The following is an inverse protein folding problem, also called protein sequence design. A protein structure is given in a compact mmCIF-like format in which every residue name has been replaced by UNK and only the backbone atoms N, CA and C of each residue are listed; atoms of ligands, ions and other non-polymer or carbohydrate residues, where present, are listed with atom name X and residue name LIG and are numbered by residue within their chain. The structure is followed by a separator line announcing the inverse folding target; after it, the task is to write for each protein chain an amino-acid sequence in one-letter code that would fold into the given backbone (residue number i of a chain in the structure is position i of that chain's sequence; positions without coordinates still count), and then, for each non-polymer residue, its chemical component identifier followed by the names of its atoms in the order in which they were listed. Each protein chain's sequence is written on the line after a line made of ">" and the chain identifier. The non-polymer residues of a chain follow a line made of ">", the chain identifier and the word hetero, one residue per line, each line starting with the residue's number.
data_IF_345785659966
#
_entry.id   IF_345785659966
#
_cell.length_a   1.000
_cell.length_b   1.000
_cell.length_c   1.000
_cell.angle_alpha   90.00
_cell.angle_beta   90.00
_cell.angle_gamma   90.00
#
_symmetry.space_group_name_H-M   'P 1'
#
loop_
_entity.id
_entity.type
_entity.pdbx_description
1 polymer ?
#
# COMPACT_ATOMS: atom_id res chain seq x y z
N UNK A 1 -2.40 19.63 54.77
CA UNK A 1 -2.11 18.53 53.42
C UNK A 1 -2.44 19.38 51.66
N UNK A 2 -1.28 19.63 52.17
CA UNK A 2 -0.62 20.16 50.55
C UNK A 2 -1.42 20.01 49.31
N UNK A 3 -1.60 20.60 48.40
CA UNK A 3 -0.49 21.45 47.41
C UNK A 3 -0.82 22.49 47.11
N UNK A 4 0.48 22.99 46.13
CA UNK A 4 1.31 24.49 45.58
C UNK A 4 0.65 24.38 44.40
N UNK A 5 -0.08 25.60 43.87
CA UNK A 5 -0.08 26.23 42.82
C UNK A 5 0.86 26.74 41.86
N UNK A 6 1.75 26.10 41.22
CA UNK A 6 2.06 27.16 40.52
C UNK A 6 1.54 27.83 39.36
N UNK A 7 1.77 29.03 39.73
CA UNK A 7 1.03 30.67 38.97
C UNK A 7 2.36 30.51 37.71
N UNK A 8 1.49 30.43 36.19
CA UNK A 8 2.81 30.94 35.43
C UNK A 8 2.44 32.13 35.82
N UNK A 9 3.58 32.66 35.28
CA UNK A 9 4.41 34.19 35.38
C UNK A 9 3.97 34.86 34.15
N UNK A 10 2.67 35.72 33.80
CA UNK A 10 2.75 36.43 33.33
C UNK A 10 3.38 37.87 33.40
N UNK A 11 4.43 37.72 32.60
CA UNK A 11 5.61 39.13 32.56
C UNK A 11 4.31 40.00 31.60
N UNK A 12 3.96 40.78 32.63
CA UNK A 12 3.00 42.00 31.97
C UNK A 12 4.19 43.02 31.88
N UNK A 13 4.44 43.40 30.49
CA UNK A 13 5.21 45.01 30.03
C UNK A 13 4.92 45.67 30.83
N UNK A 14 5.32 46.58 31.53
CA UNK A 14 4.64 47.63 32.54
C UNK A 14 5.16 48.70 31.75
N UNK A 15 3.92 48.99 30.98
CA UNK A 15 4.23 49.93 29.63
C UNK A 15 3.65 51.19 30.69
N UNK A 16 4.22 52.33 30.40
CA UNK A 16 4.23 53.38 30.51
C UNK A 16 2.81 54.34 29.99
N UNK A 17 1.67 54.55 31.14
CA UNK A 17 0.27 54.92 30.48
C UNK A 17 0.64 56.15 29.49
N UNK A 18 1.41 56.61 29.46
CA UNK A 18 1.22 58.18 28.45
C UNK A 18 2.09 58.00 27.46
N UNK A 19 2.61 56.59 27.08
CA UNK A 19 3.00 56.24 25.51
C UNK A 19 1.86 55.45 24.70
N UNK A 20 1.99 55.70 23.46
CA UNK A 20 1.04 55.21 22.71
C UNK A 20 2.03 53.67 21.97
N UNK A 21 1.52 52.44 22.43
CA UNK A 21 2.08 51.47 22.44
C UNK A 21 2.06 51.37 20.89
N UNK A 22 3.54 51.76 20.22
CA UNK A 22 3.71 51.39 19.56
C UNK A 22 4.73 50.16 18.64
N UNK A 23 4.95 49.12 19.83
CA UNK A 23 5.96 48.32 19.33
C UNK A 23 5.69 47.14 20.22
N UNK A 24 4.30 46.70 19.23
CA UNK A 24 3.54 45.38 20.18
C UNK A 24 4.06 44.63 19.14
N UNK A 25 4.98 43.45 19.93
CA UNK A 25 4.88 42.02 19.43
C UNK A 25 3.76 41.38 18.78
N UNK A 26 3.73 39.87 18.48
CA UNK A 26 2.92 39.31 18.01
C UNK A 26 1.99 38.55 19.36
N UNK A 27 1.02 38.48 19.34
CA UNK A 27 0.48 37.79 20.68
C UNK A 27 -0.84 36.37 19.70
N UNK A 28 -0.69 35.20 20.31
CA UNK A 28 -1.89 34.53 19.18
C UNK A 28 -2.57 34.52 20.21
N UNK A 29 -3.89 34.72 19.92
CA UNK A 29 -5.29 34.43 20.52
C UNK A 29 -5.50 32.71 21.59
N UNK A 30 -5.93 32.87 22.41
CA UNK A 30 -5.67 31.31 23.02
C UNK A 30 -4.67 30.73 22.93
N UNK A 31 -3.54 30.80 22.10
CA UNK A 31 -2.21 30.47 22.08
C UNK A 31 -2.42 28.93 20.98
N UNK A 32 -3.04 28.75 21.11
CA UNK A 32 -3.41 27.73 20.12
C UNK A 32 -3.92 27.50 18.57
N UNK A 33 -3.02 26.62 17.61
CA UNK A 33 -3.48 26.75 16.53
C UNK A 33 -5.18 26.39 16.17
N UNK A 34 -5.77 27.12 15.81
CA UNK A 34 -7.13 26.53 15.64
C UNK A 34 -7.67 25.44 14.97
N UNK A 35 -8.00 24.57 14.70
CA UNK A 35 -8.79 23.78 13.98
C UNK A 35 -10.34 23.74 13.88
N UNK A 36 -10.64 23.30 12.42
CA UNK A 36 -11.71 23.75 12.38
C UNK A 36 -12.18 22.14 12.02
N UNK A 37 -13.20 21.76 13.04
CA UNK A 37 -13.47 20.52 13.98
C UNK A 37 -14.26 19.66 12.50
N UNK A 38 -13.73 18.78 12.24
CA UNK A 38 -14.13 17.54 11.07
C UNK A 38 -13.46 16.52 11.11
N UNK A 39 -14.02 15.19 11.45
CA UNK A 39 -13.15 14.01 11.34
C UNK A 39 -12.29 14.04 11.03
N UNK A 40 -10.69 13.72 11.36
CA UNK A 40 -9.54 13.81 10.76
C UNK A 40 -9.51 12.12 9.51
N UNK A 41 -10.17 12.54 8.62
CA UNK A 41 -10.30 11.29 7.75
C UNK A 41 -9.25 11.07 6.57
N UNK A 42 -9.05 10.20 6.10
CA UNK A 42 -8.13 10.32 5.02
C UNK A 42 -8.79 10.93 3.80
N UNK A 43 -8.31 11.55 3.06
CA UNK A 43 -8.59 11.88 1.33
C UNK A 43 -9.81 13.20 1.73
N UNK A 44 -9.88 13.86 2.93
CA UNK A 44 -10.92 14.81 4.01
C UNK A 44 -9.73 16.22 3.40
N UNK A 45 -10.64 17.53 3.05
CA UNK A 45 -10.09 18.67 3.46
C UNK A 45 -9.73 19.57 4.88
N UNK A 46 -8.63 19.54 5.21
CA UNK A 46 -8.45 20.09 6.56
C UNK A 46 -7.62 21.14 6.78
N UNK A 47 -7.77 21.98 7.63
CA UNK A 47 -7.37 23.36 7.84
C UNK A 47 -7.16 23.92 9.30
N UNK A 48 -5.98 23.95 9.24
CA UNK A 48 -5.10 25.00 10.56
C UNK A 48 -4.96 26.12 10.76
N UNK A 49 -5.23 26.85 11.71
CA UNK A 49 -5.20 28.35 11.13
C UNK A 49 -4.79 29.34 12.94
N UNK A 50 -4.45 29.94 12.39
CA UNK A 50 -3.76 31.46 13.74
C UNK A 50 -4.41 32.48 13.54
N UNK A 51 -5.06 33.04 14.80
CA UNK A 51 -5.31 34.34 15.27
C UNK A 51 -4.49 34.95 15.16
N UNK A 52 -3.72 35.89 15.43
CA UNK A 52 -2.95 36.91 16.26
C UNK A 52 -3.04 37.71 16.01
N UNK A 53 -2.91 38.69 16.79
CA UNK A 53 -2.80 40.46 17.14
C UNK A 53 -1.19 40.92 16.90
N UNK A 54 -0.95 41.68 16.83
CA UNK A 54 0.06 42.66 16.15
C UNK A 54 0.26 43.73 16.33
N UNK A 55 1.01 44.74 16.20
CA UNK A 55 1.59 45.91 15.19
C UNK A 55 2.29 45.61 13.83
N UNK A 56 1.90 46.05 12.76
CA UNK A 56 2.99 46.48 11.64
C UNK A 56 2.42 45.09 10.70
N UNK A 57 3.38 44.38 10.10
CA UNK A 57 2.85 43.21 9.26
C UNK A 57 3.66 41.95 9.79
N UNK A 58 2.65 40.93 10.18
CA UNK A 58 2.72 40.22 10.54
C UNK A 58 2.96 38.75 10.06
N UNK A 59 3.93 38.05 10.01
CA UNK A 59 4.67 37.00 9.01
C UNK A 59 4.88 35.73 9.91
N UNK A 60 4.46 34.58 9.22
CA UNK A 60 4.23 33.23 9.33
C UNK A 60 4.87 32.46 9.13
N UNK A 61 5.25 30.93 9.92
CA UNK A 61 6.01 30.35 9.64
C UNK A 61 5.63 28.74 10.29
N UNK A 62 4.72 27.90 9.54
CA UNK A 62 4.35 26.67 10.13
C UNK A 62 5.18 25.87 10.22
N UNK A 63 5.66 24.67 11.39
CA UNK A 63 6.35 23.69 11.25
C UNK A 63 6.01 22.55 11.47
N UNK A 64 6.71 21.46 11.39
CA UNK A 64 6.25 19.98 11.44
C UNK A 64 7.22 19.08 11.88
N UNK A 65 6.95 18.41 13.28
CA UNK A 65 7.90 17.91 13.93
C UNK A 65 9.13 18.72 14.22
N UNK A 66 9.09 19.79 14.34
CA UNK A 66 10.21 20.83 14.37
C UNK A 66 11.42 21.21 13.06
N UNK A 67 10.54 20.55 11.81
CA UNK A 67 11.19 20.83 10.45
C UNK A 67 9.81 21.89 9.97
N UNK A 68 10.70 23.30 9.85
CA UNK A 68 10.10 24.41 8.83
C UNK A 68 9.51 23.79 7.49
N UNK A 69 7.97 23.68 7.31
CA UNK A 69 7.40 23.53 6.45
C UNK A 69 7.24 24.04 5.03
N UNK A 70 8.41 24.41 4.38
CA UNK A 70 8.79 25.02 2.79
C UNK A 70 7.28 25.73 2.20
N UNK A 71 7.66 27.24 2.56
CA UNK A 71 6.66 28.04 2.10
C UNK A 71 5.21 28.16 2.63
N UNK A 72 4.95 27.50 3.86
CA UNK A 72 3.90 27.75 4.90
C UNK A 72 4.13 28.98 5.26
N UNK A 73 3.91 30.13 5.24
CA UNK A 73 4.13 31.50 5.45
C UNK A 73 3.01 32.29 5.67
N UNK A 74 2.25 31.68 5.73
CA UNK A 74 0.34 32.33 5.75
C UNK A 74 -0.30 31.92 7.33
N UNK A 75 -1.28 32.84 7.92
CA UNK A 75 -1.95 32.58 9.49
C UNK A 75 -2.53 31.05 8.68
N UNK A 76 -2.61 30.61 7.62
CA UNK A 76 -3.40 29.31 7.42
C UNK A 76 -2.48 27.68 6.81
N UNK A 77 -2.86 26.57 7.13
CA UNK A 77 -1.96 25.62 6.98
C UNK A 77 -3.27 24.89 6.54
N UNK A 78 -3.18 24.60 5.14
CA UNK A 78 -4.47 24.03 4.17
C UNK A 78 -3.40 22.73 3.77
N UNK A 79 -4.02 21.53 4.10
CA UNK A 79 -4.23 20.75 3.66
C UNK A 79 -5.82 20.04 2.42
N UNK A 80 -5.50 20.08 1.57
CA UNK A 80 -6.39 19.51 -0.07
C UNK A 80 -7.21 18.19 0.16
N UNK A 81 -6.29 17.52 1.17
CA UNK A 81 -6.74 15.91 1.32
C UNK A 81 -5.72 14.87 2.12
N UNK A 82 -5.90 15.28 3.27
CA UNK A 82 -5.75 14.38 4.18
C UNK A 82 -4.72 13.11 3.47
N UNK A 83 -3.50 12.68 4.06
CA UNK A 83 -3.15 11.32 3.91
C UNK A 83 -2.20 11.13 5.16
N UNK A 84 -2.03 10.02 5.18
CA UNK A 84 -1.53 9.12 6.58
C UNK A 84 -0.11 9.99 6.90
N UNK A 85 1.20 10.36 5.78
CA UNK A 85 1.80 11.27 5.93
C UNK A 85 1.78 12.57 6.81
N UNK A 86 0.41 13.15 6.88
CA UNK A 86 0.16 14.47 7.68
C UNK A 86 0.40 14.49 9.01
N UNK A 87 0.11 13.10 9.17
CA UNK A 87 0.15 12.99 11.09
C UNK A 87 1.26 13.63 10.99
N UNK A 88 1.28 13.99 12.87
CA UNK A 88 2.41 14.83 13.18
C UNK A 88 2.15 15.62 14.01
N UNK A 89 2.98 16.84 14.74
CA UNK A 89 3.27 17.87 15.69
C UNK A 89 3.14 18.97 14.87
N UNK A 90 2.37 19.75 14.73
CA UNK A 90 1.80 21.16 14.25
C UNK A 90 2.33 22.33 15.08
N UNK A 91 3.26 23.60 14.66
CA UNK A 91 2.85 24.90 15.23
C UNK A 91 3.06 25.88 14.51
N UNK A 92 3.09 27.10 14.76
CA UNK A 92 3.25 28.42 14.14
C UNK A 92 4.11 29.14 14.81
N UNK A 93 5.15 30.22 14.49
CA UNK A 93 5.37 31.17 14.86
C UNK A 93 5.04 32.32 14.07
N UNK A 94 4.86 33.21 14.78
CA UNK A 94 4.48 34.24 14.48
C UNK A 94 5.47 35.73 14.58
N UNK A 95 5.65 36.28 13.77
CA UNK A 95 7.11 37.44 14.02
C UNK A 95 6.45 38.62 12.97
N UNK A 96 7.13 40.02 14.14
CA UNK A 96 6.87 41.57 13.39
C UNK A 96 8.12 42.18 13.87
N UNK A 97 8.41 43.05 13.64
CA UNK A 97 9.75 43.33 14.05
C UNK A 97 10.17 43.97 15.16
N UNK A 98 9.43 43.63 16.18
CA UNK A 98 8.98 43.79 17.40
C UNK A 98 9.41 42.44 18.49
N UNK A 99 8.74 41.43 17.59
CA UNK A 99 9.27 39.98 18.51
C UNK A 99 8.55 38.85 17.41
N UNK A 100 8.37 37.78 18.36
CA UNK A 100 7.39 36.68 17.98
C UNK A 100 6.91 36.21 19.01
N UNK A 101 5.91 35.55 18.81
CA UNK A 101 4.98 34.44 19.17
C UNK A 101 4.96 32.82 18.54
N UNK A 102 5.27 31.60 19.58
CA UNK A 102 4.96 30.54 19.15
C UNK A 102 3.81 30.01 19.86
N UNK A 103 2.79 29.44 18.67
CA UNK A 103 1.72 28.73 19.06
C UNK A 103 1.87 27.04 19.87
N UNK A 104 0.91 27.06 20.76
CA UNK A 104 0.71 25.58 21.26
C UNK A 104 1.19 24.40 19.99
N UNK A 105 1.97 23.38 20.37
CA UNK A 105 1.87 22.35 19.23
C UNK A 105 0.31 21.20 19.59
N UNK A 106 -0.06 21.21 18.42
CA UNK A 106 -1.30 20.20 18.09
C UNK A 106 -1.02 18.96 17.47
N UNK A 107 -1.28 18.06 17.64
CA UNK A 107 -1.07 16.40 17.02
C UNK A 107 -2.16 16.63 16.36
N UNK A 108 -2.13 16.17 15.09
CA UNK A 108 -2.43 15.66 13.69
C UNK A 108 -2.30 14.64 13.62
N UNK A 109 -3.55 13.69 14.31
CA UNK A 109 -3.99 12.15 13.85
C UNK A 109 -5.05 11.80 12.61
N UNK A 110 -4.52 11.10 12.27
CA UNK A 110 -5.53 10.42 10.86
C UNK A 110 -6.18 9.14 11.22
N UNK A 111 -7.64 9.04 11.93
CA UNK A 111 -7.68 7.75 12.17
C UNK A 111 -8.48 7.34 10.99
N UNK A 112 -9.25 5.78 11.72
CA UNK A 112 -10.17 5.05 10.44
C UNK A 112 -10.84 4.33 11.53
N UNK A 113 -11.96 5.36 11.30
CA UNK A 113 -13.63 4.87 12.20
C UNK A 113 -13.90 3.80 12.03
N UNK A 114 -14.07 2.71 13.12
CA UNK A 114 -14.51 1.55 12.89
C UNK A 114 -15.63 1.17 11.93
N UNK A 115 -16.80 2.16 11.64
CA UNK A 115 -17.61 2.08 11.08
C UNK A 115 -17.40 2.90 9.22
N UNK A 116 -15.81 2.55 9.24
CA UNK A 116 -15.49 3.34 7.65
C UNK A 116 -15.56 2.12 6.27
N UNK A 117 -16.27 2.76 5.48
CA UNK A 117 -16.21 1.75 4.49
C UNK A 117 -14.55 1.22 3.83
N UNK A 118 -13.91 0.16 2.98
CA UNK A 118 -12.71 0.37 2.70
C UNK A 118 -12.50 1.54 1.83
N UNK A 119 -11.16 1.78 1.63
CA UNK A 119 -10.52 2.57 1.16
C UNK A 119 -9.08 2.16 0.36
N UNK A 120 -8.85 2.21 -0.41
CA UNK A 120 -8.20 1.21 -1.62
C UNK A 120 -6.72 3.15 -1.78
N UNK A 121 -5.53 3.01 -1.27
CA UNK A 121 -5.10 3.78 -0.68
C UNK A 121 -4.19 3.67 -2.27
N UNK A 122 -3.54 2.85 -2.87
CA UNK A 122 -3.10 3.05 -4.34
C UNK A 122 -3.78 1.80 -5.35
N UNK A 123 -5.09 2.76 -6.21
CA UNK A 123 -6.19 2.54 -6.95
C UNK A 123 -5.88 1.54 -8.06
N UNK A 124 -3.94 1.30 -8.50
CA UNK A 124 -3.49 0.66 -9.32
C UNK A 124 -3.07 -0.30 -8.52
N UNK A 125 -2.42 -2.05 -9.12
CA UNK A 125 -2.04 -2.50 -8.37
C UNK A 125 -0.71 -2.70 -8.64
N UNK A 126 0.25 -2.34 -7.21
CA UNK A 126 1.58 -2.45 -7.54
C UNK A 126 2.31 -3.46 -7.73
N UNK A 127 3.20 -3.46 -9.33
CA UNK A 127 4.56 -4.24 -8.99
C UNK A 127 5.41 -4.58 -8.42
N UNK A 128 5.24 -5.74 -7.16
CA UNK A 128 6.23 -5.91 -6.75
C UNK A 128 7.37 -7.10 -7.12
N UNK A 129 8.28 -6.49 -7.87
CA UNK A 129 9.54 -7.51 -7.54
C UNK A 129 9.54 -8.47 -8.69
N UNK A 130 9.66 -8.63 -9.56
CA UNK A 130 9.79 -9.53 -10.66
C UNK A 130 10.14 -8.74 -12.49
N UNK A 131 11.03 -9.32 -12.56
CA UNK A 131 11.26 -8.91 -14.23
C UNK A 131 10.22 -9.96 -14.78
N UNK A 132 9.61 -9.51 -15.78
CA UNK A 132 8.55 -10.06 -16.86
C UNK A 132 9.15 -10.84 -17.29
N UNK A 133 9.90 -12.29 -16.92
CA UNK A 133 10.63 -12.96 -17.25
C UNK A 133 10.29 -14.66 -16.50
N UNK A 134 10.91 -15.61 -17.54
CA UNK A 134 9.83 -16.64 -17.09
C UNK A 134 10.63 -17.27 -15.61
N UNK A 135 10.13 -17.80 -14.93
CA UNK A 135 10.71 -18.36 -13.95
C UNK A 135 10.97 -17.68 -12.26
N UNK A 136 10.43 -16.15 -12.46
CA UNK A 136 10.51 -15.32 -11.46
C UNK A 136 8.96 -15.50 -10.90
N UNK A 137 9.47 -15.25 -9.46
CA UNK A 137 8.18 -14.62 -8.48
C UNK A 137 7.48 -13.59 -9.19
N UNK A 138 6.56 -13.11 -9.90
CA UNK A 138 5.86 -12.18 -9.85
C UNK A 138 4.49 -11.86 -9.37
N UNK A 139 3.80 -10.56 -8.35
CA UNK A 139 3.65 -10.06 -7.32
C UNK A 139 2.54 -8.85 -7.62
N UNK A 140 1.13 -8.82 -7.67
CA UNK A 140 0.69 -7.69 -7.66
C UNK A 140 -0.31 -7.39 -6.58
N UNK A 141 0.31 -6.45 -5.85
CA UNK A 141 -0.95 -6.28 -4.54
C UNK A 141 -1.51 -4.66 -4.56
N UNK A 142 -2.76 -4.60 -3.27
CA UNK A 142 -3.22 -3.18 -2.81
C UNK A 142 -2.51 -3.07 -1.63
N UNK A 143 -3.06 -1.66 -1.38
CA UNK A 143 -3.13 -1.19 0.05
C UNK A 143 -4.48 -0.81 0.15
N UNK A 144 -5.09 -0.95 1.29
CA UNK A 144 -6.15 -0.48 1.73
C UNK A 144 -6.55 -0.53 3.11
N UNK A 145 -6.99 0.49 3.75
CA UNK A 145 -7.91 0.54 4.89
C UNK A 145 -9.31 0.99 5.29
N UNK A 146 -9.72 0.48 6.30
CA UNK A 146 -11.52 0.40 6.53
C UNK A 146 -11.25 -0.44 7.91
N UNK A 147 -12.90 0.20 8.45
CA UNK A 147 -13.17 -0.25 9.64
C UNK A 147 -13.03 -1.75 9.79
N UNK A 148 -12.87 -2.43 10.99
CA UNK A 148 -13.27 -3.89 11.55
C UNK A 148 -12.42 -4.43 10.40
N UNK A 149 -12.20 -6.13 9.87
CA UNK A 149 -11.81 -6.90 9.23
C UNK A 149 -12.29 -6.57 7.62
N UNK A 150 -10.90 -6.31 6.79
CA UNK A 150 -11.14 -6.27 5.46
C UNK A 150 -10.76 -7.81 4.84
N UNK A 151 -11.83 -7.84 3.66
CA UNK A 151 -11.56 -8.88 3.17
C UNK A 151 -11.49 -8.69 1.59
N UNK A 152 -10.66 -9.95 0.86
CA UNK A 152 -10.36 -9.33 -0.37
C UNK A 152 -10.80 -10.29 -1.52
N UNK A 153 -11.11 -10.05 -2.96
CA UNK A 153 -11.37 -10.80 -3.71
C UNK A 153 -10.42 -10.42 -5.27
N UNK A 154 -9.43 -10.86 -5.69
CA UNK A 154 -8.91 -10.60 -6.99
C UNK A 154 -9.74 -11.45 -8.23
N UNK A 155 -9.80 -10.15 -9.44
CA UNK A 155 -10.69 -10.90 -10.64
C UNK A 155 -9.30 -10.82 -11.61
N UNK A 156 -9.87 -12.28 -12.32
CA UNK A 156 -9.03 -12.04 -13.62
C UNK A 156 -10.25 -11.61 -15.04
N UNK A 157 -9.88 -11.00 -15.82
CA UNK A 157 -11.25 -10.30 -16.91
C UNK A 157 -12.67 -10.72 -16.50
N UNK A 158 -13.06 -10.08 -15.32
CA UNK A 158 -13.87 -10.21 -14.48
C UNK A 158 -14.82 -11.34 -14.04
N UNK A 159 -13.74 -12.44 -14.31
CA UNK A 159 -14.08 -13.65 -13.27
C UNK A 159 -13.35 -13.92 -11.99
N UNK A 160 -13.59 -14.31 -11.07
CA UNK A 160 -13.04 -14.46 -9.73
C UNK A 160 -11.82 -15.14 -9.78
N UNK A 161 -10.73 -14.97 -9.27
CA UNK A 161 -9.51 -16.24 -9.09
C UNK A 161 -9.84 -16.94 -7.58
N UNK A 162 -9.45 -18.15 -8.31
CA UNK A 162 -10.17 -19.14 -6.48
C UNK A 162 -9.02 -18.99 -6.08
N UNK A 163 -9.38 -18.85 -4.60
CA UNK A 163 -8.35 -19.03 -3.47
C UNK A 163 -8.00 -17.67 -3.21
N UNK A 164 -7.98 -16.08 -4.60
CA UNK A 164 -7.38 -14.83 -4.02
C UNK A 164 -8.24 -14.26 -3.16
N UNK A 165 -7.89 -14.42 -1.71
CA UNK A 165 -8.41 -13.89 -0.72
C UNK A 165 -7.66 -13.02 -0.17
N UNK A 166 -6.28 -12.41 -0.29
CA UNK A 166 -5.37 -11.92 0.16
C UNK A 166 -5.20 -10.38 -0.62
N UNK A 167 -4.43 -9.37 0.15
CA UNK A 167 -4.34 -8.18 -0.24
C UNK A 167 -2.94 -8.57 -1.93
N UNK A 168 -2.87 -9.13 -1.99
CA UNK A 168 -1.99 -9.45 -3.10
C UNK A 168 -2.27 -10.63 -3.63
N UNK A 169 -2.28 -10.90 -5.04
CA UNK A 169 -1.88 -12.02 -6.02
C UNK A 169 -0.84 -12.72 -6.51
N UNK A 170 0.08 -13.80 -6.02
CA UNK A 170 1.38 -14.07 -6.32
C UNK A 170 1.12 -14.93 -7.57
N UNK A 171 2.12 -15.11 -8.37
CA UNK A 171 2.70 -15.68 -9.67
C UNK A 171 3.67 -16.60 -9.81
N UNK A 172 4.06 -17.58 -9.61
CA UNK A 172 5.03 -18.82 -9.46
C UNK A 172 5.11 -19.84 -9.65
N UNK A 173 5.95 -19.65 -11.18
CA UNK A 173 5.81 -18.84 -12.11
C UNK A 173 4.85 -18.06 -12.51
N UNK A 174 5.33 -16.86 -13.32
CA UNK A 174 4.31 -15.95 -14.39
C UNK A 174 4.17 -17.11 -15.73
N UNK A 175 2.88 -17.32 -15.84
CA UNK A 175 2.94 -18.13 -17.11
C UNK A 175 1.94 -17.41 -18.37
N UNK A 176 2.35 -17.94 -19.47
CA UNK A 176 1.21 -17.14 -20.39
C UNK A 176 -0.19 -17.06 -20.02
N UNK A 177 -0.84 -18.02 -19.65
CA UNK A 177 -1.87 -18.23 -19.18
C UNK A 177 -2.67 -17.07 -18.37
N UNK A 178 -1.58 -16.41 -17.53
CA UNK A 178 -1.65 -15.48 -16.48
C UNK A 178 -1.85 -14.37 -17.15
N UNK A 179 -1.19 -14.23 -18.42
CA UNK A 179 -1.86 -12.84 -18.69
C UNK A 179 -3.20 -12.84 -18.68
N UNK A 180 -3.51 -11.45 -18.60
CA UNK A 180 -5.02 -10.75 -18.56
C UNK A 180 -5.27 -9.49 -17.58
N UNK A 181 -6.21 -8.87 -17.33
CA UNK A 181 -6.59 -7.46 -17.08
C UNK A 181 -7.18 -8.21 -15.49
N UNK A 182 -6.76 -7.54 -14.91
CA UNK A 182 -6.77 -7.77 -12.87
C UNK A 182 -7.39 -6.71 -12.30
N UNK A 183 -8.46 -6.54 -11.06
CA UNK A 183 -8.76 -5.79 -10.74
C UNK A 183 -9.20 -7.01 -9.00
N UNK A 184 -9.05 -5.98 -7.99
CA UNK A 184 -9.35 -6.48 -6.67
C UNK A 184 -10.60 -5.52 -5.82
N UNK A 185 -11.91 -5.97 -5.47
CA UNK A 185 -12.28 -5.63 -4.43
C UNK A 185 -11.75 -6.03 -3.14
N UNK A 186 -12.15 -5.01 -2.78
CA UNK A 186 -12.06 -4.81 -0.78
C UNK A 186 -13.51 -4.74 0.01
N UNK A 187 -13.86 -5.30 0.35
CA UNK A 187 -15.07 -5.46 1.23
C UNK A 187 -15.14 -5.52 2.69
N UNK A 188 -16.06 -4.60 2.93
CA UNK A 188 -16.20 -4.90 4.93
C UNK A 188 -17.35 -4.91 5.61
N UNK A 189 -18.26 -4.82 6.65
CA UNK A 189 -19.24 -4.89 6.87
C UNK A 189 -20.12 -3.32 6.63
N UNK A 190 -19.27 -2.28 6.04
CA UNK A 190 -19.82 -0.90 5.90
C UNK A 190 -19.70 -0.47 4.20
N UNK A 191 -19.09 -1.25 3.08
CA UNK A 191 -19.14 -1.34 2.04
C UNK A 191 -17.89 -2.08 1.25
N UNK A 192 -17.74 -1.74 -0.20
CA UNK A 192 -16.52 -2.25 -0.93
C UNK A 192 -16.12 -0.98 -1.95
N UNK A 193 -14.61 -1.35 -1.74
CA UNK A 193 -14.06 -0.33 -2.77
C UNK A 193 -13.37 -0.86 -3.49
N UNK A 194 -13.25 -0.94 -4.71
CA UNK A 194 -12.97 -1.60 -6.47
C UNK A 194 -11.36 -0.77 -6.78
N UNK A 195 -10.28 -1.81 -7.03
CA UNK A 195 -9.14 -1.18 -7.76
C UNK A 195 -9.44 -0.95 -9.24
N UNK A 196 -8.54 0.09 -9.36
CA UNK A 196 -8.44 0.18 -11.11
C UNK A 196 -7.63 -1.37 -11.43
N UNK A 197 -8.16 -1.35 -12.75
CA UNK A 197 -7.90 -2.36 -13.52
C UNK A 197 -6.41 -2.30 -14.03
N UNK A 198 -5.92 -3.36 -14.28
CA UNK A 198 -4.19 -3.52 -14.37
C UNK A 198 -4.29 -4.40 -15.34
N UNK A 199 -3.09 -4.79 -16.36
CA UNK A 199 -3.11 -5.31 -17.45
C UNK A 199 -1.99 -6.32 -17.38
N UNK A 200 -1.83 -7.96 -16.99
CA UNK A 200 -0.43 -8.14 -17.19
C UNK A 200 -0.56 -8.94 -18.34
N UNK A 201 0.74 -8.52 -19.02
CA UNK A 201 1.09 -9.10 -20.45
C UNK A 201 2.41 -10.13 -19.97
N UNK A 202 2.41 -11.16 -20.42
CA UNK A 202 3.78 -12.48 -20.83
C UNK A 202 3.86 -12.80 -22.02
N UNK A 203 4.68 -12.48 -22.52
CA UNK A 203 5.17 -12.42 -23.88
C UNK A 203 6.50 -13.21 -24.62
N UNK A 204 6.39 -14.77 -25.10
CA UNK A 204 7.72 -15.59 -24.95
C UNK A 204 8.29 -14.70 -26.45
N UNK A 205 10.04 -14.45 -26.43
CA UNK A 205 10.17 -13.80 -27.32
C UNK A 205 10.70 -14.65 -28.64
N UNK A 206 10.33 -14.41 -29.74
CA UNK A 206 11.19 -15.08 -30.92
C UNK A 206 12.27 -15.68 -30.58
N UNK A 207 12.46 -16.73 -31.02
CA UNK A 207 13.36 -17.83 -30.89
C UNK A 207 13.83 -18.34 -29.81
N UNK A 208 12.50 -18.20 -28.16
CA UNK A 208 12.97 -18.53 -27.13
C UNK A 208 13.46 -20.28 -27.22
N UNK A 209 13.59 -20.75 -26.58
CA UNK A 209 14.82 -22.27 -26.54
C UNK A 209 13.49 -23.08 -25.98
N UNK A 210 12.94 -24.29 -26.53
CA UNK A 210 12.48 -24.81 -25.41
C UNK A 210 13.03 -25.09 -23.82
N UNK A 211 12.16 -24.94 -22.66
CA UNK A 211 12.68 -25.30 -21.07
C UNK A 211 11.70 -25.51 -20.48
N UNK A 212 12.07 -26.83 -19.93
CA UNK A 212 11.59 -27.34 -18.27
C UNK A 212 11.31 -25.98 -16.96
N UNK A 213 10.22 -25.98 -16.91
CA UNK A 213 10.20 -25.14 -15.88
C UNK A 213 10.87 -25.62 -14.51
N UNK A 214 11.52 -25.29 -13.91
CA UNK A 214 12.30 -25.57 -12.22
C UNK A 214 12.84 -27.04 -12.79
N UNK A 215 13.27 -27.30 -14.53
CA UNK A 215 13.84 -28.33 -14.76
C UNK A 215 13.57 -29.64 -14.32
N UNK A 216 12.15 -30.02 -13.71
CA UNK A 216 11.69 -31.00 -13.35
C UNK A 216 9.98 -31.35 -13.51
N UNK A 217 9.76 -32.54 -13.70
CA UNK A 217 8.48 -32.95 -13.60
C UNK A 217 7.89 -32.91 -12.95
N UNK A 218 5.75 -32.12 -12.44
CA UNK A 218 5.84 -32.24 -11.69
C UNK A 218 4.88 -33.19 -10.98
N UNK A 219 4.67 -33.86 -9.91
CA UNK A 219 3.80 -34.89 -9.43
C UNK A 219 2.67 -35.00 -9.01
N UNK A 220 1.56 -35.61 -9.15
CA UNK A 220 -0.04 -35.37 -8.30
C UNK A 220 0.47 -35.78 -6.70
N UNK A 221 -0.48 -34.43 -6.27
CA UNK A 221 -0.32 -34.38 -4.42
C UNK A 221 -0.99 -35.68 -4.07
N UNK A 222 0.00 -36.59 -3.87
CA UNK A 222 -0.55 -37.97 -3.35
C UNK A 222 1.15 -38.86 -3.25
N UNK A 223 1.06 -39.84 -2.47
CA UNK A 223 2.44 -40.87 -2.33
C UNK A 223 1.93 -42.03 -3.70
N UNK A 224 2.32 -42.52 -4.59
CA UNK A 224 2.20 -43.40 -5.52
C UNK A 224 1.72 -44.62 -5.32
N UNK A 225 0.67 -45.15 -4.97
CA UNK A 225 0.48 -46.33 -4.68
C UNK A 225 -0.20 -46.72 -5.92
N UNK A 226 0.15 -48.81 -5.48
CA UNK A 226 0.20 -49.69 -6.07
C UNK A 226 -1.71 -49.61 -6.98
N UNK A 227 -1.50 -49.93 -8.39
CA UNK A 227 -2.84 -49.90 -8.51
C UNK A 227 -3.62 -48.42 -8.58
N UNK A 228 -3.42 -47.52 -8.45
CA UNK A 228 -3.52 -45.98 -8.12
C UNK A 228 -3.54 -45.38 -9.77
N UNK A 229 -4.19 -44.68 -9.96
CA UNK A 229 -3.97 -43.48 -11.34
C UNK A 229 -3.10 -42.65 -10.45
N UNK A 230 -1.73 -42.16 -11.05
CA UNK A 230 -1.07 -41.53 -11.14
C UNK A 230 -0.55 -40.70 -12.57
N UNK A 231 -0.26 -39.40 -12.62
CA UNK A 231 0.36 -38.93 -13.68
C UNK A 231 1.30 -37.78 -13.48
N UNK A 232 2.34 -38.01 -14.05
CA UNK A 232 3.78 -36.52 -14.24
C UNK A 232 3.25 -35.68 -15.26
N UNK A 233 3.53 -34.45 -15.28
CA UNK A 233 3.48 -33.39 -16.26
C UNK A 233 4.11 -32.31 -15.93
N UNK A 234 5.01 -31.95 -17.05
CA UNK A 234 6.10 -30.76 -16.83
C UNK A 234 4.90 -29.67 -17.89
N UNK A 235 5.60 -28.55 -16.87
CA UNK A 235 5.30 -27.15 -17.78
C UNK A 235 6.85 -26.49 -18.29
N UNK A 236 6.29 -26.19 -19.43
CA UNK A 236 7.61 -25.69 -20.42
C UNK A 236 7.37 -24.54 -21.67
N UNK A 237 8.30 -23.29 -21.51
CA UNK A 237 7.82 -22.77 -22.57
C UNK A 237 9.03 -23.18 -23.88
N UNK A 238 8.31 -22.01 -24.97
CA UNK A 238 9.54 -22.13 -26.25
C UNK A 238 8.41 -21.61 -27.01
N UNK A 239 9.33 -20.43 -28.12
CA UNK A 239 8.67 -19.83 -29.00
C UNK A 239 7.55 -20.57 -30.14
N UNK A 240 8.20 -21.66 -30.93
CA UNK A 240 7.73 -22.80 -31.74
C UNK A 240 6.70 -23.73 -30.66
N UNK A 241 5.88 -24.46 -31.63
CA UNK A 241 5.60 -26.12 -30.80
C UNK A 241 6.28 -26.29 -30.53
N UNK A 242 6.00 -26.98 -29.08
CA UNK A 242 6.73 -27.64 -28.28
C UNK A 242 6.35 -28.97 -28.47
N UNK A 243 7.46 -30.06 -28.62
CA UNK A 243 7.32 -31.70 -28.78
C UNK A 243 7.56 -31.83 -27.59
N UNK A 244 7.43 -33.11 -27.33
CA UNK A 244 7.85 -33.85 -25.49
C UNK A 244 7.95 -35.35 -26.20
N UNK A 245 8.56 -35.92 -25.13
CA UNK A 245 8.99 -37.50 -24.88
C UNK A 245 9.56 -37.35 -23.80
N UNK A 246 8.90 -38.35 -22.84
CA UNK A 246 9.15 -38.60 -22.26
C UNK A 246 10.01 -40.15 -22.27
N UNK A 247 11.38 -39.77 -20.68
CA UNK A 247 12.57 -41.11 -20.77
C UNK A 247 12.40 -41.80 -19.36
N UNK A 248 12.50 -42.88 -19.66
CA UNK A 248 12.61 -43.74 -17.87
C UNK A 248 14.27 -44.83 -18.11
N UNK A 249 14.51 -44.72 -16.88
CA UNK A 249 15.80 -44.72 -16.59
C UNK A 249 16.98 -44.22 -17.61
N UNK A 250 16.76 -43.41 -18.87
CA UNK A 250 17.22 -42.85 -20.05
C UNK A 250 17.24 -43.27 -21.26
N UNK A 251 16.04 -44.23 -20.83
CA UNK A 251 15.29 -45.14 -22.83
C UNK A 251 13.82 -44.42 -22.65
N UNK A 252 13.57 -43.83 -24.13
CA UNK A 252 12.38 -43.38 -24.53
C UNK A 252 11.20 -44.27 -24.02
N UNK A 253 10.44 -43.48 -23.51
CA UNK A 253 9.00 -44.46 -23.41
C UNK A 253 8.41 -44.05 -24.54
N UNK A 254 7.85 -45.47 -25.66
CA UNK A 254 7.23 -45.30 -26.41
C UNK A 254 5.72 -44.58 -26.43
N UNK A 255 5.10 -43.91 -27.33
CA UNK A 255 4.36 -42.95 -27.68
C UNK A 255 3.80 -42.19 -26.26
N UNK A 256 4.83 -41.79 -25.43
CA UNK A 256 4.51 -40.79 -24.60
C UNK A 256 5.07 -39.32 -25.04
N UNK A 257 4.30 -39.30 -26.09
CA UNK A 257 4.74 -37.58 -26.62
C UNK A 257 4.09 -36.15 -26.03
N UNK A 258 3.31 -36.96 -25.31
CA UNK A 258 2.45 -35.56 -24.71
C UNK A 258 2.97 -34.55 -23.53
N UNK A 259 2.53 -33.97 -22.84
CA UNK A 259 3.14 -32.88 -21.56
C UNK A 259 2.84 -33.49 -20.58
N UNK A 260 1.95 -34.47 -20.19
CA UNK A 260 1.73 -35.53 -19.05
C UNK A 260 2.00 -36.89 -19.71
N UNK A 261 2.52 -37.58 -18.73
CA UNK A 261 2.62 -39.33 -18.71
C UNK A 261 1.74 -39.12 -17.47
N UNK A 262 0.59 -40.12 -18.05
CA UNK A 262 -0.25 -41.01 -17.20
C UNK A 262 -0.21 -42.79 -17.14
N UNK A 263 -0.40 -42.73 -15.96
CA UNK A 263 -0.40 -44.13 -15.02
C UNK A 263 -1.73 -44.70 -14.94
N UNK A 264 -2.67 -45.89 -15.45
CA UNK A 264 -3.67 -45.71 -15.25
C UNK A 264 -4.07 -46.87 -13.73
N UNK A 265 -2.69 -47.58 -13.39
CA UNK A 265 -2.46 -48.32 -12.19
C UNK A 265 -1.18 -48.62 -12.20
N UNK A 266 -0.52 -48.10 -11.22
CA UNK A 266 0.73 -48.02 -10.98
C UNK A 266 1.31 -49.51 -10.83
N UNK A 267 1.97 -50.20 -11.29
CA UNK A 267 3.19 -51.15 -10.76
C UNK A 267 4.47 -51.21 -10.49
N UNK A 268 5.40 -51.75 -10.18
CA UNK A 268 6.43 -52.09 -9.30
C UNK A 268 7.32 -52.30 -10.88
N UNK A 269 6.96 -52.50 -11.44
CA UNK A 269 7.67 -52.14 -13.18
C UNK A 269 7.64 -51.06 -13.50
N UNK A 270 6.56 -49.87 -12.96
CA UNK A 270 6.82 -48.63 -13.50
C UNK A 270 7.93 -47.37 -11.97
N UNK A 271 8.20 -48.36 -11.27
CA UNK A 271 9.55 -47.73 -10.52
C UNK A 271 10.45 -47.23 -11.87
N UNK A 272 11.15 -46.36 -11.21
CA UNK A 272 12.31 -45.50 -12.23
C UNK A 272 12.75 -44.17 -11.95
N UNK A 273 13.40 -43.80 -12.73
CA UNK A 273 14.12 -41.96 -13.00
C UNK A 273 13.24 -41.76 -14.27
N UNK A 274 11.79 -41.11 -14.45
CA UNK A 274 11.33 -40.46 -15.43
C UNK A 274 12.01 -38.63 -15.37
#
# INVERSE_FOLDING_TARGET
>A
MIISYCFHLMLFFCGDPTKPDFDRPPEIENGKAIVTSGALELDSAYLMYIEATGLGTLTYQWYKNSDAITGATHDTLVFPALSFSDTGMYYCIVSNEYGSDTSLTDTLRITIPDNSPPLILNKKAVLHSGSQQFDSLYTIYIQAVGGGTLTYQWYKNNSAVTNAKDDSLEFSPLLVSDTGVYHCIVTNAFGSDTSLTDTITYTISDNTPPSILNGQAIQTSGIPEFDSAYFMYIQAIGSDTLKYQWYKNGAAVSNETDDTLLFTGLTFSDTGTY
#
